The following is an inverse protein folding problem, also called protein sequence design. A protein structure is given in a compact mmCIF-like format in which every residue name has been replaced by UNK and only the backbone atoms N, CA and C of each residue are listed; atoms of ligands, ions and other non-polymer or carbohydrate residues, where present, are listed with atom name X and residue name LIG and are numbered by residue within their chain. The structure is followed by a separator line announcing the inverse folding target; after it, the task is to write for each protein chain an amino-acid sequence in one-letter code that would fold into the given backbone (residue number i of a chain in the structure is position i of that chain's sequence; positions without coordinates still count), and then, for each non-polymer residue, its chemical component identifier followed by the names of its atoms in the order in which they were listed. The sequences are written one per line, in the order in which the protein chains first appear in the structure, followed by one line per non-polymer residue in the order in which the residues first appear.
data_IF_410349698323
#
_entry.id   IF_410349698323
#
_cell.length_a   1.000
_cell.length_b   1.000
_cell.length_c   1.000
_cell.angle_alpha   90.00
_cell.angle_beta   90.00
_cell.angle_gamma   90.00
#
_symmetry.space_group_name_H-M   'P 1'
#
loop_
_entity.id
_entity.type
_entity.pdbx_description
1 polymer ?
#
# COMPACT_ATOMS: atom_id res chain seq x y z
N UNK A 1 11.04 9.01 -14.18
CA UNK A 1 10.89 10.41 -13.05
C UNK A 1 9.49 10.71 -12.55
N UNK A 2 9.82 10.81 -11.47
CA UNK A 2 8.45 10.87 -10.61
C UNK A 2 8.07 12.20 -10.12
N UNK A 3 7.66 13.37 -10.99
CA UNK A 3 6.33 14.24 -11.00
C UNK A 3 5.61 14.07 -9.95
N UNK A 4 5.72 15.20 -9.00
CA UNK A 4 4.95 15.00 -7.89
C UNK A 4 4.02 16.18 -7.76
N UNK A 5 2.35 16.54 -7.31
CA UNK A 5 2.27 18.00 -7.08
C UNK A 5 2.85 18.97 -6.07
N UNK A 6 2.92 20.28 -6.61
CA UNK A 6 3.42 20.92 -6.06
C UNK A 6 2.27 21.15 -4.63
N UNK A 7 2.73 21.41 -3.34
CA UNK A 7 1.83 21.30 -1.86
C UNK A 7 0.63 22.52 -2.11
N UNK A 8 1.15 23.52 -2.61
CA UNK A 8 1.01 24.56 -2.57
C UNK A 8 -0.14 24.95 -3.68
N UNK A 9 0.10 25.01 -4.86
CA UNK A 9 -0.34 25.68 -6.00
C UNK A 9 -0.63 24.21 -6.93
N UNK A 10 -1.08 23.19 -6.37
CA UNK A 10 -1.37 21.83 -7.15
C UNK A 10 -0.36 20.91 -8.96
N UNK A 11 0.35 22.41 -9.24
CA UNK A 11 0.96 21.89 -10.59
C UNK A 11 1.61 20.83 -10.39
N UNK A 12 2.15 20.21 -11.46
CA UNK A 12 3.31 19.07 -11.37
C UNK A 12 4.52 19.39 -11.77
N UNK A 13 5.38 19.06 -10.45
CA UNK A 13 6.71 19.83 -10.15
C UNK A 13 7.78 18.20 -9.96
N UNK A 14 9.05 18.22 -10.05
CA UNK A 14 10.05 17.32 -10.02
C UNK A 14 9.95 16.64 -8.91
N UNK A 15 10.23 15.61 -8.66
CA UNK A 15 10.08 15.06 -7.27
C UNK A 15 11.41 15.62 -6.36
N UNK A 16 12.64 16.09 -6.84
CA UNK A 16 13.82 16.51 -5.89
C UNK A 16 13.52 17.78 -6.33
N UNK A 17 12.90 19.09 -7.15
CA UNK A 17 12.46 20.32 -7.20
C UNK A 17 12.95 20.99 -5.38
N UNK A 18 13.64 21.53 -5.70
CA UNK A 18 13.98 22.40 -4.18
C UNK A 18 13.40 23.68 -3.93
N UNK A 19 12.91 24.20 -5.18
CA UNK A 19 11.85 25.35 -5.25
C UNK A 19 10.42 24.89 -6.11
N UNK A 20 9.44 25.24 -6.54
CA UNK A 20 8.39 25.16 -7.12
C UNK A 20 8.48 26.19 -8.51
N UNK A 21 8.79 25.91 -9.85
CA UNK A 21 8.76 27.27 -10.91
C UNK A 21 7.82 27.82 -10.95
N UNK A 22 6.21 27.31 -10.45
CA UNK A 22 4.60 28.20 -10.63
C UNK A 22 4.84 28.77 -9.61
N UNK A 23 5.48 28.40 -8.31
CA UNK A 23 4.28 29.63 -7.34
C UNK A 23 5.71 29.80 -5.85
N UNK A 24 6.96 29.17 -6.63
CA UNK A 24 8.08 29.96 -6.14
C UNK A 24 8.08 29.42 -4.61
N UNK A 25 6.85 28.08 -4.03
CA UNK A 25 7.37 27.53 -2.56
C UNK A 25 8.64 26.51 -2.82
N UNK A 26 9.34 26.66 -1.56
CA UNK A 26 10.44 25.83 -1.04
C UNK A 26 10.05 24.77 -0.77
N UNK A 27 10.84 23.44 -1.38
CA UNK A 27 10.41 21.80 -0.85
C UNK A 27 9.15 21.79 -1.55
N UNK A 28 8.53 21.92 -2.74
CA UNK A 28 7.19 21.78 -3.01
C UNK A 28 6.73 20.61 -3.14
N UNK A 29 7.02 19.71 -2.86
CA UNK A 29 7.00 17.89 -2.54
C UNK A 29 7.73 17.08 -1.39
N UNK A 30 6.23 16.99 -0.34
CA UNK A 30 6.91 16.59 0.49
C UNK A 30 7.03 15.31 0.26
N UNK A 31 8.63 14.75 0.77
CA UNK A 31 9.03 13.57 0.84
C UNK A 31 8.40 12.61 1.71
N UNK A 32 7.23 13.18 2.11
CA UNK A 32 6.73 12.20 3.48
C UNK A 32 6.31 10.88 3.53
N UNK A 33 5.91 10.49 1.40
CA UNK A 33 5.24 9.15 1.71
C UNK A 33 6.40 7.67 0.98
N UNK A 34 7.76 7.26 1.69
CA UNK A 34 7.80 6.09 1.70
C UNK A 34 7.87 5.62 3.13
N UNK A 35 7.35 5.89 4.10
CA UNK A 35 6.97 5.23 5.32
C UNK A 35 5.43 5.17 5.51
N UNK A 36 4.96 5.03 4.54
CA UNK A 36 3.18 4.44 4.99
C UNK A 36 2.63 3.49 3.73
N UNK A 37 3.18 2.20 4.02
CA UNK A 37 2.09 1.09 3.47
C UNK A 37 3.02 -0.23 3.71
N UNK A 38 4.92 -0.15 2.98
CA UNK A 38 5.24 -1.43 3.43
C UNK A 38 5.48 -2.16 4.72
N UNK A 39 4.26 -1.84 5.60
CA UNK A 39 4.01 -2.60 6.37
C UNK A 39 2.82 -2.94 6.96
N UNK A 40 2.16 -2.93 5.37
CA UNK A 40 0.43 -4.15 5.17
C UNK A 40 1.22 -5.86 5.22
N UNK A 41 2.40 -5.84 6.08
CA UNK A 41 2.85 -7.59 5.80
C UNK A 41 3.11 -7.70 6.89
N UNK A 42 2.61 -7.19 7.95
CA UNK A 42 2.85 -7.47 9.70
C UNK A 42 1.15 -7.58 10.36
N UNK A 43 -0.07 -7.52 9.78
CA UNK A 43 -0.69 -7.35 10.13
C UNK A 43 -1.36 -9.34 9.33
N UNK A 44 -0.69 -10.00 9.51
CA UNK A 44 -1.20 -11.49 8.55
C UNK A 44 -1.68 -12.68 9.50
N UNK A 45 -2.79 -12.14 9.86
CA UNK A 45 -4.05 -12.25 10.64
C UNK A 45 -4.89 -13.50 9.88
N UNK A 46 -3.98 -14.11 8.52
CA UNK A 46 -4.26 -14.42 7.76
C UNK A 46 -4.50 -15.96 8.19
N UNK A 47 -3.55 -16.82 8.67
CA UNK A 47 -3.15 -17.95 8.46
C UNK A 47 -4.03 -19.12 9.71
N UNK A 48 -4.55 -18.18 10.85
CA UNK A 48 -5.60 -18.51 11.51
C UNK A 48 -6.68 -18.93 11.12
N UNK A 49 -7.28 -17.85 10.37
CA UNK A 49 -8.83 -18.23 9.60
C UNK A 49 -8.99 -19.12 8.35
N UNK A 50 -7.97 -18.64 8.04
CA UNK A 50 -7.11 -19.82 6.70
C UNK A 50 -7.54 -21.18 7.45
N UNK A 51 -6.53 -21.87 7.81
CA UNK A 51 -6.66 -22.82 9.00
C UNK A 51 -7.91 -23.39 9.37
N UNK A 52 -8.64 -22.54 9.73
CA UNK A 52 -9.81 -23.24 10.86
C UNK A 52 -10.70 -23.08 10.08
N UNK A 53 -11.04 -22.47 8.66
CA UNK A 53 -12.06 -22.32 7.24
C UNK A 53 -11.94 -23.65 6.23
N UNK A 54 -10.43 -23.60 6.28
CA UNK A 54 -10.10 -24.38 5.06
C UNK A 54 -9.89 -26.16 5.56
N UNK A 55 -9.39 -26.37 6.50
CA UNK A 55 -9.37 -27.66 6.97
C UNK A 55 -10.48 -28.52 6.90
N UNK A 56 -11.34 -27.87 7.92
CA UNK A 56 -13.12 -28.69 7.91
C UNK A 56 -13.86 -28.59 6.76
N UNK A 57 -13.44 -27.94 5.80
CA UNK A 57 -14.14 -28.02 4.52
C UNK A 57 -13.51 -29.21 3.85
N UNK A 58 -12.02 -29.38 3.93
CA UNK A 58 -11.52 -30.24 3.42
C UNK A 58 -12.13 -31.53 3.63
N UNK A 59 -12.28 -31.64 4.69
CA UNK A 59 -12.46 -32.69 5.49
C UNK A 59 -13.72 -33.45 5.29
N UNK A 60 -14.39 -32.33 5.14
CA UNK A 60 -15.93 -32.64 4.61
C UNK A 60 -15.98 -33.14 3.16
N UNK A 61 -15.01 -32.59 2.40
CA UNK A 61 -15.22 -32.96 0.92
C UNK A 61 -14.89 -34.84 0.82
N UNK A 62 -13.58 -35.12 1.41
CA UNK A 62 -12.83 -36.23 1.59
C UNK A 62 -13.85 -36.95 1.69
N UNK A 63 -14.50 -37.30 3.27
CA UNK A 63 -15.81 -37.76 3.64
C UNK A 63 -16.89 -37.66 2.72
N UNK A 64 -17.28 -37.11 2.05
CA UNK A 64 -18.69 -37.23 0.94
C UNK A 64 -18.34 -38.20 0.01
N UNK A 65 -16.41 -37.82 -0.80
CA UNK A 65 -15.77 -38.51 -2.26
C UNK A 65 -15.57 -40.12 -1.33
N UNK A 66 -15.64 -40.40 0.04
CA UNK A 66 -15.13 -41.65 0.56
C UNK A 66 -15.96 -42.27 0.59
N UNK A 67 -17.40 -42.05 0.72
CA UNK A 67 -18.56 -42.64 0.92
C UNK A 67 -19.81 -42.90 -0.18
#
# INVERSE_FOLDING_TARGET
MALKPCRECGREVSAQANTCPHCGVSAPANNALAAAGALQSLQSCGCLMTLLITIPIVLVILFVLLA
#
